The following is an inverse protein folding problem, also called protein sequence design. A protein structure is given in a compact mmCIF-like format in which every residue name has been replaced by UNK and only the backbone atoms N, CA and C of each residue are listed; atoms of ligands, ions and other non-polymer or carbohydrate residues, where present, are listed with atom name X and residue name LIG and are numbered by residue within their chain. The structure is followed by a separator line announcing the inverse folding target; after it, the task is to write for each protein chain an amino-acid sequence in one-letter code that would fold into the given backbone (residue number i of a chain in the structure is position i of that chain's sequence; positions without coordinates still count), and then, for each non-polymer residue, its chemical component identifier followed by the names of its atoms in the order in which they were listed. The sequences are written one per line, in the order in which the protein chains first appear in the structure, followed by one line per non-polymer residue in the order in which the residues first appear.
data_IF_954830693156
#
_entry.id   IF_954830693156
#
_cell.length_a   1.000
_cell.length_b   1.000
_cell.length_c   1.000
_cell.angle_alpha   90.00
_cell.angle_beta   90.00
_cell.angle_gamma   90.00
#
_symmetry.space_group_name_H-M   'P 1'
#
loop_
_entity.id
_entity.type
_entity.pdbx_description
1 polymer ?
#
# COMPACT_ATOMS: atom_id res chain seq x y z
N UNK A 1 -15.89 27.62 3.05
CA UNK A 1 -16.94 27.11 3.53
C UNK A 1 -16.79 25.68 3.39
N UNK A 2 -17.07 25.22 2.05
CA UNK A 2 -17.46 24.22 1.31
C UNK A 2 -16.30 23.06 1.52
N UNK A 3 -14.82 23.62 1.24
CA UNK A 3 -13.76 22.41 1.55
C UNK A 3 -13.58 22.39 2.98
N UNK A 4 -13.61 22.96 4.20
CA UNK A 4 -14.14 22.18 5.51
C UNK A 4 -14.47 21.55 5.67
N UNK A 5 -15.89 21.44 5.03
CA UNK A 5 -17.06 20.49 5.40
C UNK A 5 -16.57 18.98 4.54
N UNK A 6 -16.04 18.94 3.42
CA UNK A 6 -15.23 17.94 2.39
C UNK A 6 -14.31 17.07 3.52
N UNK A 7 -13.31 18.13 3.77
CA UNK A 7 -12.29 17.61 4.34
C UNK A 7 -12.48 16.90 6.06
N UNK A 8 -13.75 17.38 6.82
CA UNK A 8 -14.39 16.84 7.70
C UNK A 8 -15.72 15.41 7.14
N UNK A 9 -15.70 15.38 6.54
CA UNK A 9 -16.58 14.04 5.76
C UNK A 9 -15.48 13.21 5.35
N UNK A 10 -13.87 13.66 4.79
CA UNK A 10 -13.29 12.63 4.29
C UNK A 10 -12.46 12.58 5.90
N UNK A 11 -12.92 12.81 7.24
CA UNK A 11 -11.78 12.57 7.72
C UNK A 11 -13.01 11.35 8.78
N UNK A 12 -14.06 12.22 8.56
CA UNK A 12 -15.42 10.72 9.30
C UNK A 12 -15.65 9.84 8.91
N UNK A 13 -15.64 9.41 7.15
CA UNK A 13 -15.49 8.10 6.25
C UNK A 13 -14.00 7.49 6.82
N UNK A 14 -12.61 8.06 7.38
CA UNK A 14 -11.60 7.45 7.48
C UNK A 14 -11.77 6.69 8.66
N UNK A 15 -12.34 7.20 9.57
CA UNK A 15 -12.68 6.84 11.00
C UNK A 15 -13.58 5.59 11.50
N UNK A 16 -14.36 6.14 10.36
CA UNK A 16 -15.63 4.58 10.36
C UNK A 16 -14.70 3.51 9.55
N UNK A 17 -14.18 3.59 8.46
CA UNK A 17 -13.14 2.33 7.69
C UNK A 17 -12.27 1.88 8.92
N UNK A 18 -11.46 2.88 9.95
CA UNK A 18 -10.52 2.34 10.62
C UNK A 18 -11.63 1.50 11.91
N UNK A 19 -12.36 1.94 12.21
CA UNK A 19 -13.24 1.01 13.32
C UNK A 19 -13.65 -0.09 12.89
N UNK A 20 -14.33 -0.42 11.15
CA UNK A 20 -14.63 -1.94 10.68
C UNK A 20 -13.48 -2.49 10.94
N UNK A 21 -12.86 -1.66 9.90
CA UNK A 21 -10.96 -2.88 9.96
C UNK A 21 -10.87 -3.05 11.21
N UNK A 22 -10.92 -2.45 12.08
CA UNK A 22 -10.80 -3.08 13.53
C UNK A 22 -11.24 -4.48 14.13
N UNK A 23 -12.91 -3.96 13.95
CA UNK A 23 -14.07 -4.89 14.16
C UNK A 23 -13.52 -6.49 13.14
N UNK A 24 -13.35 -6.18 12.21
CA UNK A 24 -12.89 -7.26 10.97
C UNK A 24 -11.59 -7.65 11.67
N UNK A 25 -10.70 -7.35 12.03
CA UNK A 25 -9.84 -8.16 12.67
C UNK A 25 -10.03 -9.05 13.97
N UNK A 26 -10.71 -7.89 14.75
CA UNK A 26 -10.72 -9.16 15.88
C UNK A 26 -11.66 -10.63 15.67
N UNK A 27 -12.74 -9.93 14.62
CA UNK A 27 -13.66 -11.19 13.79
C UNK A 27 -12.33 -12.19 13.16
N UNK A 28 -11.37 -12.18 12.71
CA UNK A 28 -10.45 -12.73 11.45
C UNK A 28 -9.44 -13.84 12.94
N UNK A 29 -9.31 -12.75 13.98
CA UNK A 29 -8.32 -13.58 15.02
C UNK A 29 -8.91 -14.46 15.87
N UNK A 30 -10.37 -14.11 16.42
CA UNK A 30 -11.20 -14.98 16.83
C UNK A 30 -11.43 -16.59 15.94
N UNK A 31 -12.01 -16.13 15.12
CA UNK A 31 -11.97 -17.33 13.47
C UNK A 31 -10.87 -17.68 13.38
N UNK A 32 -9.29 -17.49 13.72
CA UNK A 32 -8.36 -17.90 13.31
C UNK A 32 -7.95 -18.01 11.51
N UNK A 33 -8.30 -17.14 11.25
CA UNK A 33 -7.78 -16.82 9.73
C UNK A 33 -6.52 -15.63 9.80
N UNK A 34 -5.27 -16.15 10.06
CA UNK A 34 -4.10 -15.61 9.92
C UNK A 34 -3.49 -14.58 9.34
N UNK A 35 -3.80 -14.93 8.00
CA UNK A 35 -3.62 -13.64 6.70
C UNK A 35 -4.82 -12.90 7.33
N UNK A 36 -5.78 -12.93 7.12
CA UNK A 36 -6.99 -12.14 6.91
C UNK A 36 -7.11 -11.06 7.95
N UNK A 37 -6.45 -11.47 9.53
CA UNK A 37 -5.91 -10.78 10.63
C UNK A 37 -5.19 -9.61 9.89
N UNK A 38 -4.10 -10.80 9.07
CA UNK A 38 -2.90 -9.72 9.19
C UNK A 38 -2.88 -8.88 8.26
N UNK A 39 -4.17 -8.76 6.95
CA UNK A 39 -4.14 -7.67 5.99
C UNK A 39 -5.16 -7.31 6.25
N UNK A 40 -6.00 -7.23 7.09
CA UNK A 40 -7.22 -6.14 8.42
C UNK A 40 -6.28 -4.91 9.17
N UNK A 41 -5.59 -5.97 9.28
CA UNK A 41 -4.15 -4.99 10.50
C UNK A 41 -3.41 -4.00 9.98
N UNK A 42 -3.06 -4.58 8.75
CA UNK A 42 -2.66 -3.37 8.22
C UNK A 42 -3.23 -2.55 7.39
N UNK A 43 -4.35 -2.91 6.71
CA UNK A 43 -5.89 -1.53 6.61
C UNK A 43 -6.18 -0.79 7.83
N UNK A 44 -5.78 -0.97 9.03
CA UNK A 44 -6.46 -0.31 9.95
C UNK A 44 -5.37 0.74 10.18
N UNK A 45 -4.21 0.31 10.37
CA UNK A 45 -2.80 0.87 10.80
C UNK A 45 -2.68 2.19 9.52
N UNK A 46 -3.24 1.65 8.06
CA UNK A 46 -2.77 2.74 7.13
C UNK A 46 -3.99 3.73 7.65
N UNK A 47 -5.12 3.18 7.84
CA UNK A 47 -6.32 4.39 7.68
C UNK A 47 -6.26 5.11 9.03
N UNK A 48 -5.25 4.58 9.94
CA UNK A 48 -4.81 5.89 11.13
C UNK A 48 -3.46 6.48 10.96
N UNK A 49 -2.82 6.15 10.01
CA UNK A 49 -1.34 6.98 9.72
C UNK A 49 -2.31 7.94 8.52
N UNK A 50 -3.29 7.67 7.67
CA UNK A 50 -3.59 8.90 7.06
C UNK A 50 -4.53 9.99 7.99
N UNK A 51 -5.42 9.31 8.99
CA UNK A 51 -5.76 10.61 10.03
C UNK A 51 -4.86 10.85 10.54
N UNK A 52 -3.59 10.53 10.53
CA UNK A 52 -2.51 11.60 11.43
C UNK A 52 -1.56 12.36 10.37
N UNK A 53 -2.12 12.36 9.49
CA UNK A 53 -1.98 12.94 8.18
C UNK A 53 -0.29 12.56 7.42
N UNK A 54 0.01 11.32 8.10
CA UNK A 54 1.12 10.51 7.47
C UNK A 54 1.21 9.86 6.07
N UNK A 55 1.41 9.54 5.58
CA UNK A 55 1.14 9.25 3.91
C UNK A 55 1.39 7.91 3.89
N UNK A 56 0.47 7.00 3.28
CA UNK A 56 0.67 5.69 2.95
C UNK A 56 1.72 4.90 2.66
N UNK A 57 1.71 3.98 3.38
CA UNK A 57 3.13 3.69 2.84
C UNK A 57 2.87 2.58 2.12
N UNK A 58 2.89 2.68 0.26
CA UNK A 58 2.29 2.19 -0.29
C UNK A 58 3.76 0.91 -0.52
N UNK A 59 3.37 0.02 -0.90
CA UNK A 59 4.13 -1.61 -0.75
C UNK A 59 4.35 -1.53 -2.30
N UNK A 60 5.47 -1.44 -2.40
CA UNK A 60 5.53 -1.39 -3.94
C UNK A 60 5.36 -2.77 -4.85
N UNK A 61 5.41 -3.77 -3.54
CA UNK A 61 4.53 -5.13 -4.33
C UNK A 61 3.21 -5.53 -4.69
N UNK A 62 2.44 -4.25 -4.30
CA UNK A 62 0.59 -4.70 -4.46
C UNK A 62 0.54 -3.84 -5.75
N UNK A 63 1.78 -2.97 -6.53
CA UNK A 63 1.41 -2.35 -7.83
C UNK A 63 1.82 -3.28 -8.81
N UNK A 64 1.14 -3.63 -9.35
CA UNK A 64 1.43 -4.81 -10.33
C UNK A 64 1.59 -4.48 -11.50
N UNK A 65 3.03 -3.37 -11.47
CA UNK A 65 3.82 -3.07 -12.51
C UNK A 65 5.06 -3.44 -11.63
N UNK A 66 5.51 -4.84 -12.16
CA UNK A 66 6.99 -5.32 -12.06
C UNK A 66 7.26 -4.86 -13.35
N UNK A 67 7.96 -4.15 -13.65
CA UNK A 67 9.07 -3.44 -14.59
C UNK A 67 10.28 -4.47 -14.56
N UNK A 68 9.75 -5.25 -15.40
CA UNK A 68 11.00 -6.04 -15.83
C UNK A 68 11.64 -6.09 -15.72
N UNK A 69 13.03 -6.25 -15.64
CA UNK A 69 14.61 -5.41 -15.58
C UNK A 69 14.68 -6.36 -17.26
N UNK A 70 15.34 -5.11 -17.89
CA UNK A 70 15.37 -5.20 -19.31
C UNK A 70 17.28 -5.59 -19.57
N UNK A 71 16.93 -6.64 -19.44
CA UNK A 71 18.88 -7.31 -19.10
C UNK A 71 19.11 -6.34 -20.72
N UNK A 72 20.26 -5.98 -20.34
CA UNK A 72 20.81 -5.13 -21.33
C UNK A 72 21.65 -6.21 -22.07
N UNK A 73 21.39 -7.53 -23.47
CA UNK A 73 21.75 -8.15 -23.93
C UNK A 73 23.21 -7.47 -24.41
N UNK A 74 24.27 -7.48 -24.06
CA UNK A 74 25.50 -7.74 -24.53
C UNK A 74 25.86 -7.26 -25.76
N UNK A 75 26.02 -6.02 -25.43
CA UNK A 75 26.71 -5.21 -27.57
C UNK A 75 28.28 -5.79 -27.37
N UNK A 76 28.26 -6.61 -28.85
CA UNK A 76 29.26 -7.37 -29.20
C UNK A 76 29.75 -6.65 -30.16
N UNK A 77 30.99 -5.77 -29.77
CA UNK A 77 31.98 -4.97 -30.68
C UNK A 77 33.04 -5.52 -30.26
N UNK A 78 33.85 -6.43 -30.92
CA UNK A 78 34.79 -7.00 -31.27
C UNK A 78 35.30 -5.81 -31.94
N UNK A 79 36.93 -5.19 -31.10
CA UNK A 79 37.49 -3.91 -32.07
C UNK A 79 38.72 -4.61 -33.13
N UNK A 80 39.08 -4.89 -33.83
CA UNK A 80 40.09 -5.25 -34.78
C UNK A 80 41.03 -3.89 -34.12
N UNK A 81 42.24 -4.54 -33.60
CA UNK A 81 43.66 -3.91 -33.54
C UNK A 81 44.16 -3.71 -35.04
N UNK A 82 44.28 -2.97 -35.11
CA UNK A 82 45.23 -1.97 -36.69
C UNK A 82 46.59 -2.42 -35.97
N UNK A 83 47.82 -2.70 -36.73
CA UNK A 83 48.64 -3.09 -36.92
C UNK A 83 49.48 -1.25 -37.34
#
# INVERSE_FOLDING_TARGET
MANQSLRQSEIDSLQYIASMANELVQMAEASRFPMMSYLLGMAYAEAFDVLRGARPARHPQLSGNSMHPRTQAKDNRVQPRRA
#
